data_IF_391334872786
#
_entry.id   IF_391334872786
#
_cell.length_a   1.000
_cell.length_b   1.000
_cell.length_c   1.000
_cell.angle_alpha   90.00
_cell.angle_beta   90.00
_cell.angle_gamma   90.00
#
_symmetry.space_group_name_H-M   'P 1'
#
loop_
_entity.id
_entity.type
_entity.pdbx_description
1 polymer ?
#
# COMPACT_ATOMS: atom_id res chain seq x y z
N UNK A 1 -42.45 -26.68 19.90
CA UNK A 1 -41.37 -26.04 20.03
C UNK A 1 -40.92 -24.79 18.99
N UNK A 2 -40.40 -23.72 19.42
CA UNK A 2 -40.93 -22.54 17.90
C UNK A 2 -39.60 -22.39 17.63
N UNK A 3 -39.58 -22.68 16.34
CA UNK A 3 -38.58 -22.59 15.33
C UNK A 3 -37.84 -21.11 15.29
N UNK A 4 -38.63 -20.10 16.12
CA UNK A 4 -37.59 -18.88 15.68
C UNK A 4 -36.86 -18.21 16.58
N UNK A 5 -36.73 -19.27 17.77
CA UNK A 5 -35.48 -19.19 18.82
C UNK A 5 -34.19 -19.14 18.30
N UNK A 6 -34.32 -20.38 17.64
CA UNK A 6 -32.65 -20.96 16.79
C UNK A 6 -32.58 -20.01 15.73
N UNK A 7 -33.32 -19.26 14.83
CA UNK A 7 -32.89 -18.29 14.22
C UNK A 7 -32.38 -16.76 14.84
N UNK A 8 -32.47 -16.78 15.51
CA UNK A 8 -32.12 -15.38 16.61
C UNK A 8 -30.84 -15.98 16.93
N UNK A 9 -30.18 -17.14 17.25
CA UNK A 9 -29.06 -17.32 17.91
C UNK A 9 -28.39 -17.40 16.60
N UNK A 10 -28.42 -17.73 15.50
CA UNK A 10 -27.95 -17.96 14.51
C UNK A 10 -27.37 -16.28 14.17
N UNK A 11 -27.88 -15.59 13.56
CA UNK A 11 -28.15 -14.70 13.61
C UNK A 11 -26.46 -13.55 14.73
N UNK A 12 -27.05 -14.30 15.60
CA UNK A 12 -26.19 -13.52 17.13
C UNK A 12 -24.86 -13.98 16.81
N UNK A 13 -24.34 -15.98 16.77
CA UNK A 13 -23.67 -16.43 16.14
C UNK A 13 -22.65 -16.02 15.05
N UNK A 14 -23.67 -15.70 14.13
CA UNK A 14 -22.79 -15.09 13.22
C UNK A 14 -22.32 -13.26 13.07
N UNK A 15 -23.22 -12.91 13.66
CA UNK A 15 -22.23 -11.99 13.84
C UNK A 15 -21.61 -11.31 14.63
N UNK A 16 -21.29 -12.40 15.55
CA UNK A 16 -20.10 -12.62 16.86
C UNK A 16 -18.97 -13.49 15.97
N UNK A 17 -19.20 -14.10 15.18
CA UNK A 17 -18.25 -14.68 14.05
C UNK A 17 -17.17 -13.83 12.93
N UNK A 18 -18.32 -12.86 12.70
CA UNK A 18 -17.47 -11.90 11.61
C UNK A 18 -17.18 -10.88 12.71
N UNK A 19 -17.37 -9.75 14.21
CA UNK A 19 -16.65 -9.51 15.21
C UNK A 19 -15.14 -10.30 15.55
N UNK A 20 -15.09 -11.30 15.23
CA UNK A 20 -14.38 -12.41 15.48
C UNK A 20 -13.29 -12.50 14.79
N UNK A 21 -12.95 -11.77 13.89
CA UNK A 21 -11.17 -11.64 13.37
C UNK A 21 -10.44 -11.44 14.41
N UNK A 22 -9.93 -12.47 15.28
CA UNK A 22 -9.01 -12.65 16.20
C UNK A 22 -7.37 -11.70 15.81
N UNK A 23 -7.39 -11.44 14.73
CA UNK A 23 -6.75 -10.51 14.05
C UNK A 23 -6.31 -9.05 15.16
N UNK A 24 -5.68 -8.63 16.18
CA UNK A 24 -5.13 -7.56 17.08
C UNK A 24 -3.80 -7.04 16.61
N UNK A 25 -4.06 -6.17 15.62
CA UNK A 25 -2.99 -5.43 15.07
C UNK A 25 -1.87 -5.14 15.76
N UNK A 26 -0.46 -5.60 15.80
CA UNK A 26 0.62 -4.55 16.57
C UNK A 26 0.84 -3.56 16.33
N UNK A 27 2.10 -2.60 17.21
CA UNK A 27 2.27 -1.24 17.19
C UNK A 27 3.00 -1.16 16.00
N UNK A 28 3.50 -2.08 15.42
CA UNK A 28 4.56 -1.91 14.24
C UNK A 28 3.28 -1.96 12.94
N UNK A 29 2.27 -2.72 13.02
CA UNK A 29 1.19 -3.00 12.17
C UNK A 29 0.38 -1.13 12.16
N UNK A 30 -0.04 -0.81 13.45
CA UNK A 30 -0.10 0.97 13.40
C UNK A 30 0.95 1.51 12.59
N UNK A 31 2.07 1.47 13.12
CA UNK A 31 3.44 2.93 13.08
C UNK A 31 2.86 2.45 11.04
N UNK A 32 3.28 0.98 10.70
CA UNK A 32 3.37 0.69 9.26
C UNK A 32 2.07 1.63 8.51
N UNK A 33 0.79 1.29 9.03
CA UNK A 33 -0.74 2.08 8.49
C UNK A 33 -0.36 3.31 8.44
N UNK A 34 0.49 4.29 9.80
CA UNK A 34 -0.04 5.29 9.67
C UNK A 34 0.85 6.24 8.41
N UNK A 35 1.74 5.34 8.21
CA UNK A 35 2.93 6.05 6.89
C UNK A 35 1.86 5.87 5.83
N UNK A 36 1.25 4.60 5.65
CA UNK A 36 0.40 4.74 4.19
C UNK A 36 -0.67 5.49 4.34
N UNK A 37 -1.12 6.06 5.29
CA UNK A 37 -2.65 7.01 5.23
C UNK A 37 -2.03 7.85 4.64
N UNK A 38 -0.80 8.61 4.98
CA UNK A 38 0.08 9.82 4.61
C UNK A 38 0.58 10.14 3.72
N UNK A 39 0.48 8.84 3.05
CA UNK A 39 1.37 8.39 1.59
C UNK A 39 0.20 9.14 -0.13
N UNK A 40 0.42 9.17 -1.30
CA UNK A 40 -0.05 9.10 -2.00
C UNK A 40 -0.34 7.80 -2.30
N UNK A 41 0.24 6.52 -1.40
CA UNK A 41 -0.55 5.26 -2.23
C UNK A 41 -1.87 4.92 -1.59
N UNK A 42 -2.05 5.54 -0.68
CA UNK A 42 -2.97 5.32 0.72
C UNK A 42 -4.46 4.74 -0.34
N UNK A 43 -4.77 5.64 -1.33
CA UNK A 43 -5.93 5.49 -2.29
C UNK A 43 -5.85 4.14 -2.69
N UNK A 44 -4.50 3.30 -2.71
CA UNK A 44 -4.70 1.92 -4.05
C UNK A 44 -4.46 1.04 -2.77
N UNK A 45 -3.92 1.02 -1.36
CA UNK A 45 -4.14 0.45 0.08
C UNK A 45 -5.38 0.05 0.69
N UNK A 46 -5.86 1.25 0.77
CA UNK A 46 -7.13 1.49 1.27
C UNK A 46 -7.80 0.25 1.54
N UNK A 47 -8.27 -0.15 0.30
CA UNK A 47 -9.14 -1.71 0.97
C UNK A 47 -8.63 -2.83 0.89
N UNK A 48 -7.38 -2.60 1.07
CA UNK A 48 -6.22 -3.72 1.87
C UNK A 48 -5.63 -3.71 3.30
N UNK A 49 -6.38 -2.72 3.60
CA UNK A 49 -4.92 -2.27 5.12
C UNK A 49 -5.44 -3.64 6.29
N UNK A 50 -6.19 -4.49 6.51
CA UNK A 50 -6.51 -5.41 6.88
C UNK A 50 -4.95 -6.55 6.78
N UNK A 51 -5.00 -6.54 5.05
CA UNK A 51 -3.83 -7.76 4.70
C UNK A 51 -2.52 -7.05 4.98
N UNK A 52 -2.02 -5.62 4.81
CA UNK A 52 -1.09 -4.65 5.34
C UNK A 52 -0.77 -4.93 6.55
N UNK A 53 -2.00 -4.31 7.55
CA UNK A 53 -1.44 -4.91 8.66
C UNK A 53 -0.87 -6.13 9.38
N UNK A 54 -1.84 -7.26 8.51
CA UNK A 54 -0.97 -8.44 8.99
C UNK A 54 0.08 -9.26 8.47
N UNK A 55 0.66 -8.65 7.71
CA UNK A 55 1.97 -8.85 7.32
C UNK A 55 2.51 -8.05 8.14
N UNK A 56 2.45 -7.10 8.26
CA UNK A 56 3.62 -6.05 9.45
C UNK A 56 3.29 -6.50 10.65
N UNK A 57 2.57 -7.07 11.07
CA UNK A 57 2.50 -7.63 12.51
C UNK A 57 3.41 -9.41 12.23
N UNK A 58 3.27 -9.93 11.16
CA UNK A 58 3.97 -11.14 10.87
C UNK A 58 5.61 -10.86 10.81
N UNK A 59 5.69 -10.10 10.24
CA UNK A 59 7.62 -10.23 9.91
C UNK A 59 8.11 -9.79 11.44
N UNK A 60 7.63 -9.42 12.74
CA UNK A 60 8.37 -9.48 13.99
C UNK A 60 8.86 -10.46 14.26
N UNK A 61 8.74 -12.19 14.24
CA UNK A 61 8.33 -13.06 14.43
C UNK A 61 9.83 -13.87 13.40
N UNK A 62 10.10 -12.81 12.43
CA UNK A 62 11.13 -13.48 11.39
C UNK A 62 12.67 -13.37 11.37
N UNK A 63 13.97 -14.03 11.64
CA UNK A 63 14.86 -13.94 11.84
C UNK A 63 15.53 -13.67 10.14
N UNK A 64 16.27 -12.42 10.18
CA UNK A 64 17.00 -11.85 8.86
C UNK A 64 18.17 -11.18 9.53
N UNK A 65 18.62 -12.09 8.16
CA UNK A 65 20.01 -12.28 8.43
C UNK A 65 20.79 -11.22 7.18
N UNK A 66 20.30 -10.87 6.36
CA UNK A 66 20.54 -9.29 5.47
C UNK A 66 19.18 -8.54 5.56
N UNK A 67 19.14 -7.48 5.93
CA UNK A 67 18.36 -6.17 6.10
C UNK A 67 18.00 -5.46 4.84
N UNK A 68 19.59 -5.17 4.09
CA UNK A 68 20.25 -4.45 2.86
C UNK A 68 19.07 -5.45 2.25
N UNK A 69 19.68 -6.51 1.96
CA UNK A 69 18.84 -7.55 0.52
C UNK A 69 17.72 -7.49 0.72
N UNK A 70 16.68 -7.72 2.05
CA UNK A 70 15.44 -8.30 2.03
C UNK A 70 14.85 -7.24 2.10
N UNK A 71 14.98 -5.88 2.49
CA UNK A 71 14.23 -4.69 2.26
C UNK A 71 14.67 -4.77 0.31
N UNK A 72 15.56 -4.57 0.16
CA UNK A 72 15.49 -4.10 -1.38
C UNK A 72 14.63 -5.09 -2.27
N UNK A 73 14.63 -6.53 -1.90
CA UNK A 73 13.97 -7.50 -2.67
C UNK A 73 12.92 -7.44 -2.51
N UNK A 74 12.26 -7.25 -1.11
CA UNK A 74 10.50 -6.41 -0.83
C UNK A 74 9.92 -5.49 -1.64
N UNK A 75 11.00 -4.48 -1.89
CA UNK A 75 10.81 -2.76 -2.10
C UNK A 75 10.65 -3.87 -3.79
N UNK A 76 11.05 -4.24 -4.51
CA UNK A 76 11.61 -4.86 -6.16
C UNK A 76 9.57 -5.53 -6.36
N UNK A 77 9.77 -6.43 -5.11
CA UNK A 77 8.20 -7.58 -5.24
C UNK A 77 6.93 -6.20 -4.79
N UNK A 78 7.33 -5.43 -4.23
CA UNK A 78 6.56 -4.53 -3.90
C UNK A 78 5.78 -3.57 -5.17
N UNK A 79 7.19 -3.15 -6.05
CA UNK A 79 6.95 -2.13 -6.81
C UNK A 79 6.49 -2.95 -8.13
N UNK A 80 6.77 -4.45 -8.28
CA UNK A 80 6.43 -5.28 -9.37
C UNK A 80 4.69 -5.43 -9.28
N UNK A 81 4.83 -5.59 -8.13
CA UNK A 81 3.11 -6.17 -7.85
C UNK A 81 1.92 -4.85 -7.99
N UNK A 82 2.40 -3.81 -7.50
CA UNK A 82 1.39 -2.71 -8.13
C UNK A 82 1.70 -2.41 -9.57
N UNK A 83 2.68 -2.53 -10.42
CA UNK A 83 2.94 -2.37 -11.58
C UNK A 83 2.18 -3.13 -12.22
N UNK A 84 1.67 -4.76 -11.92
CA UNK A 84 0.73 -5.58 -12.34
C UNK A 84 -0.52 -5.67 -11.69
N UNK A 85 -0.87 -4.48 -11.47
CA UNK A 85 -2.06 -4.19 -10.49
C UNK A 85 -2.62 -5.90 -9.28
N UNK A 86 -1.62 -6.31 -9.05
CA UNK A 86 -1.57 -7.09 -7.97
C UNK A 86 -2.07 -6.73 -6.79
N UNK A 87 -2.97 -6.37 -6.35
CA UNK A 87 -3.00 -5.46 -5.46
C UNK A 87 -3.15 -6.08 -3.48
N UNK A 88 -3.36 -7.37 -3.74
CA UNK A 88 -3.40 -7.97 -2.52
C UNK A 88 -1.53 -8.57 -2.43
N UNK A 89 -1.26 -8.76 -2.99
CA UNK A 89 0.22 -9.23 -3.12
C UNK A 89 1.32 -7.85 -2.80
N UNK A 90 0.69 -6.82 -3.61
CA UNK A 90 1.28 -5.36 -2.93
C UNK A 90 1.34 -5.13 -1.76
N UNK A 91 0.08 -5.17 -0.58
CA UNK A 91 -0.57 -4.75 0.39
C UNK A 91 0.36 -5.56 0.98
N UNK A 92 0.56 -7.04 1.04
CA UNK A 92 1.32 -8.10 1.82
C UNK A 92 3.04 -7.47 1.59
N UNK A 93 3.19 -7.33 0.52
CA UNK A 93 4.82 -6.61 0.68
C UNK A 93 5.17 -5.59 1.13
N UNK A 94 4.08 -4.43 0.83
CA UNK A 94 4.08 -3.13 1.64
C UNK A 94 4.37 -3.37 3.24
N UNK A 95 3.11 -4.16 4.03
CA UNK A 95 3.47 -4.36 5.11
C UNK A 95 4.82 -4.47 5.65
N UNK A 96 4.75 -5.73 5.03
CA UNK A 96 6.43 -6.37 5.45
C UNK A 96 7.66 -5.32 5.23
N UNK A 97 7.66 -4.61 4.00
CA UNK A 97 8.45 -3.72 3.82
C UNK A 97 9.02 -2.36 4.75
N UNK A 98 7.72 -2.20 5.31
CA UNK A 98 7.36 -0.75 6.17
C UNK A 98 8.24 -1.55 7.74
N UNK A 99 7.60 -2.67 7.83
CA UNK A 99 7.81 -3.45 9.41
C UNK A 99 9.09 -3.83 9.29
N UNK A 100 9.89 -4.20 7.82
CA UNK A 100 11.25 -4.89 7.98
C UNK A 100 12.22 -3.06 8.50
N UNK A 101 11.51 -2.22 7.80
CA UNK A 101 12.28 -0.83 7.94
C UNK A 101 13.19 -0.22 9.64
N UNK A 102 11.39 -0.90 10.68
CA UNK A 102 11.37 -0.77 12.11
C UNK A 102 12.54 -1.64 12.85
N UNK A 103 11.82 -3.20 12.05
CA UNK A 103 12.75 -4.52 12.77
C UNK A 103 14.61 -3.93 12.37
N UNK A 104 14.89 -3.22 11.69
CA UNK A 104 16.52 -2.90 11.12
C UNK A 104 17.06 -1.87 12.36
N UNK A 105 15.98 -1.76 12.81
CA UNK A 105 16.24 -0.55 14.31
C UNK A 105 15.78 -1.10 15.25
N UNK A 106 16.09 -2.14 15.44
CA UNK A 106 15.95 -3.45 16.88
C UNK A 106 14.56 -2.77 17.50
N UNK A 107 13.35 -2.31 16.39
CA UNK A 107 12.18 -2.61 16.83
C UNK A 107 11.52 -3.63 17.57
N UNK A 108 10.69 -3.48 19.12
CA UNK A 108 10.37 -4.36 19.89
C UNK A 108 8.88 -3.12 19.98
N UNK A 109 7.73 -3.95 20.30
CA UNK A 109 6.36 -3.57 20.73
C UNK A 109 6.33 -2.57 21.80
N UNK A 110 7.25 -2.75 22.35
CA UNK A 110 7.60 -1.24 23.37
C UNK A 110 7.61 -0.08 22.97
N UNK A 111 8.75 0.03 22.23
CA UNK A 111 9.01 0.76 21.66
C UNK A 111 8.27 1.56 20.44
N UNK A 112 7.21 0.51 20.24
CA UNK A 112 6.11 0.63 19.13
C UNK A 112 4.97 1.78 19.65
N UNK A 113 4.13 1.15 21.26
CA UNK A 113 3.64 1.98 21.99
C UNK A 113 4.22 3.39 21.95
N UNK A 114 5.49 3.52 22.62
CA UNK A 114 5.81 4.89 22.83
C UNK A 114 6.59 5.72 21.46
N UNK A 115 6.29 4.85 19.83
CA UNK A 115 6.10 5.89 18.99
C UNK A 115 5.32 6.16 18.33
N UNK A 116 4.34 5.64 18.47
CA UNK A 116 2.98 5.70 18.12
C UNK A 116 2.24 7.24 18.60
N UNK A 117 2.15 7.67 19.55
CA UNK A 117 2.15 9.18 19.92
C UNK A 117 2.62 10.26 19.38
N UNK A 118 3.71 9.97 19.00
CA UNK A 118 4.60 10.76 18.44
C UNK A 118 4.62 10.66 16.85
N UNK A 119 4.51 9.28 16.41
CA UNK A 119 4.50 9.72 15.30
C UNK A 119 3.10 10.42 14.34
N UNK A 120 1.96 10.21 15.31
CA UNK A 120 0.72 10.60 15.55
C UNK A 120 0.19 12.17 15.43
N UNK A 121 1.65 12.85 16.21
CA UNK A 121 2.00 13.94 16.27
C UNK A 121 2.96 14.72 15.45
N UNK A 122 3.24 14.38 14.21
CA UNK A 122 4.37 14.89 13.86
C UNK A 122 3.71 15.50 12.09
N UNK A 123 4.27 16.52 12.49
CA UNK A 123 3.68 17.60 11.00
C UNK A 123 4.55 17.24 9.64
N UNK A 124 3.78 16.61 9.56
CA UNK A 124 3.57 15.55 8.03
C UNK A 124 3.75 16.49 6.97
N UNK A 125 3.41 17.62 7.04
CA UNK A 125 3.99 18.39 5.62
C UNK A 125 5.47 19.15 5.67
N UNK A 126 6.03 18.78 6.91
CA UNK A 126 7.61 18.92 6.72
C UNK A 126 8.42 17.83 6.98
N UNK A 127 8.07 16.47 6.77
CA UNK A 127 8.42 15.10 6.69
C UNK A 127 9.25 16.03 4.98
N UNK A 128 10.65 15.56 4.73
CA UNK A 128 11.47 15.37 3.58
C UNK A 128 11.48 14.29 3.17
N UNK A 129 10.57 14.26 1.96
CA UNK A 129 10.67 13.33 0.78
C UNK A 129 12.29 13.42 -0.11
N UNK A 130 12.95 12.08 0.20
CA UNK A 130 14.08 12.10 -0.36
C UNK A 130 14.13 11.53 -1.57
N UNK A 131 14.97 12.44 -2.83
CA UNK A 131 14.94 12.27 -4.03
C UNK A 131 16.20 11.12 -4.68
N UNK A 132 16.46 10.23 -3.47
CA UNK A 132 17.48 9.60 -3.88
C UNK A 132 17.62 8.11 -4.44
N UNK A 133 18.25 7.53 -5.15
CA UNK A 133 18.01 6.32 -5.31
C UNK A 133 17.63 5.03 -4.36
N UNK A 134 16.58 4.31 -4.59
CA UNK A 134 15.95 3.16 -3.37
C UNK A 134 17.28 2.57 -2.64
N UNK A 135 18.48 2.27 -3.31
CA UNK A 135 19.25 1.50 -2.94
C UNK A 135 20.00 2.46 -2.17
N UNK A 136 20.49 3.78 -2.18
CA UNK A 136 21.02 4.43 -1.14
C UNK A 136 20.40 6.00 -0.11
N UNK A 137 18.67 5.31 -0.05
CA UNK A 137 18.08 5.29 0.73
C UNK A 137 18.05 4.19 1.86
N UNK A 138 17.96 2.79 1.27
CA UNK A 138 18.18 1.94 2.27
C UNK A 138 19.17 1.89 2.94
N UNK A 139 20.14 2.26 1.95
CA UNK A 139 21.71 1.84 2.69
C UNK A 139 21.94 3.52 3.84
N UNK A 140 21.40 4.41 3.66
CA UNK A 140 21.51 5.16 4.78
C UNK A 140 20.77 5.23 5.50
N UNK A 141 19.46 4.82 5.80
CA UNK A 141 18.81 4.19 6.59
C UNK A 141 19.10 3.17 7.75
N UNK A 142 20.01 2.15 6.70
CA UNK A 142 20.58 1.00 7.62
C UNK A 142 21.64 1.49 8.73
N UNK A 143 22.70 2.38 8.10
CA UNK A 143 23.57 3.05 8.80
C UNK A 143 23.09 4.50 9.96
N UNK A 144 22.03 5.09 9.44
CA UNK A 144 21.04 6.16 10.10
C UNK A 144 21.34 5.35 11.55
N UNK A 145 21.62 6.33 13.17
CA UNK A 145 21.52 6.57 14.31
C UNK A 145 20.80 7.26 14.91
N UNK A 146 19.25 6.73 14.94
CA UNK A 146 18.55 8.24 15.64
C UNK A 146 19.01 8.68 17.14
N UNK A 147 18.90 9.76 17.48
CA UNK A 147 19.29 10.33 18.37
C UNK A 147 18.23 10.63 19.68
N UNK A 148 17.18 10.61 19.08
CA UNK A 148 15.62 10.32 20.02
C UNK A 148 14.59 9.76 19.58
N UNK A 149 13.63 9.33 20.63
CA UNK A 149 12.09 8.84 19.68
C UNK A 149 11.46 9.73 19.02
N UNK A 150 11.67 11.19 18.90
CA UNK A 150 10.94 12.08 17.66
C UNK A 150 11.94 11.64 16.51
N UNK A 151 13.75 11.54 16.79
CA UNK A 151 14.23 11.51 15.04
C UNK A 151 14.08 10.62 14.64
N UNK A 152 13.68 9.19 15.33
CA UNK A 152 13.20 7.85 14.65
C UNK A 152 12.02 8.24 14.12
N UNK A 153 10.74 8.78 14.29
CA UNK A 153 9.99 8.88 13.79
C UNK A 153 9.84 9.66 12.62
N UNK A 154 10.45 10.59 12.52
CA UNK A 154 10.49 11.93 11.42
C UNK A 154 11.83 10.99 10.47
N UNK A 155 12.99 10.56 10.90
CA UNK A 155 13.65 9.95 9.43
C UNK A 155 12.82 8.24 9.12
N UNK A 156 12.20 7.50 10.32
CA UNK A 156 11.56 6.51 9.39
C UNK A 156 10.24 6.89 8.78
N UNK A 157 9.67 8.16 8.90
CA UNK A 157 8.18 8.64 8.49
C UNK A 157 8.76 8.81 7.06
N UNK A 158 10.42 9.76 7.17
CA UNK A 158 11.23 10.17 5.29
C UNK A 158 11.00 9.12 4.70
N UNK A 159 11.82 7.96 5.27
CA UNK A 159 12.51 7.09 4.77
C UNK A 159 11.17 5.88 3.91
N UNK A 160 10.55 5.67 5.05
CA UNK A 160 8.98 5.09 4.30
C UNK A 160 8.70 6.01 3.23
N UNK A 161 8.01 6.59 3.00
CA UNK A 161 7.61 7.63 2.24
C UNK A 161 8.09 8.07 1.13
N UNK A 162 9.52 8.26 1.19
CA UNK A 162 10.43 8.30 0.12
C UNK A 162 10.53 6.59 -1.35
N UNK A 163 10.27 5.83 -0.25
CA UNK A 163 10.24 4.70 -1.15
C UNK A 163 9.04 4.01 -1.48
N UNK A 164 7.54 4.53 -0.71
CA UNK A 164 6.21 4.80 -1.57
C UNK A 164 5.71 5.36 -2.09
N UNK A 165 6.37 6.67 -2.54
CA UNK A 165 5.89 8.05 -3.34
C UNK A 165 7.53 7.31 -5.03
N UNK A 166 7.88 6.19 -4.98
CA UNK A 166 8.22 5.64 -6.29
C UNK A 166 7.93 4.80 -6.67
N UNK A 167 6.86 4.05 -5.79
CA UNK A 167 5.37 2.95 -6.39
C UNK A 167 4.96 3.85 -7.81
N UNK A 168 5.01 2.68 -9.09
CA UNK A 168 4.06 3.40 -10.14
C UNK A 168 2.51 3.02 -10.09
N UNK A 169 1.64 3.87 -8.77
CA UNK A 169 0.85 3.60 -8.59
C UNK A 169 -0.59 4.60 -9.14
N UNK A 170 0.30 5.48 -10.63
CA UNK A 170 -0.72 5.89 -11.43
C UNK A 170 -1.73 4.88 -11.84
N UNK A 171 -3.05 5.20 -12.37
CA UNK A 171 -4.14 4.56 -12.53
C UNK A 171 -3.79 4.04 -14.24
N UNK A 172 -3.41 4.90 -15.02
CA UNK A 172 -2.94 4.84 -16.52
C UNK A 172 -1.93 3.75 -16.80
N UNK A 173 -0.45 3.92 -15.88
CA UNK A 173 0.44 3.17 -16.28
C UNK A 173 -0.14 1.77 -15.97
N UNK A 174 -1.06 1.53 -14.62
CA UNK A 174 -1.15 0.38 -14.11
C UNK A 174 -2.10 -0.20 -15.22
N UNK A 175 -3.31 0.05 -15.82
CA UNK A 175 -3.89 -0.12 -16.81
C UNK A 175 -2.89 -0.33 -18.04
N UNK A 176 -2.17 -0.02 -18.18
CA UNK A 176 -1.42 -0.40 -19.36
C UNK A 176 -0.71 -1.98 -19.53
N UNK A 177 -0.05 -2.00 -18.27
CA UNK A 177 0.98 -3.18 -17.66
C UNK A 177 -0.13 -4.30 -17.36
N UNK A 178 -1.45 -4.16 -17.02
CA UNK A 178 -2.31 -5.61 -17.04
C UNK A 178 -2.91 -5.61 -18.58
N UNK A 179 -2.68 -6.91 -19.58
CA UNK A 179 -2.79 -7.12 -20.46
C UNK A 179 -4.16 -7.09 -20.69
N UNK A 180 -5.34 -7.60 -20.04
CA UNK A 180 -6.76 -7.55 -20.64
C UNK A 180 -7.26 -6.52 -20.25
N UNK A 181 -6.69 -5.60 -19.19
CA UNK A 181 -7.22 -4.50 -18.83
C UNK A 181 -6.80 -3.01 -20.29
N UNK A 182 -5.39 -3.49 -20.71
CA UNK A 182 -4.66 -2.86 -21.71
C UNK A 182 -5.98 -2.89 -23.17
N UNK A 183 -5.56 -4.10 -23.50
CA UNK A 183 -6.87 -4.74 -24.69
C UNK A 183 -7.82 -4.42 -24.56
N UNK A 184 -8.74 -3.79 -23.39
CA UNK A 184 -10.02 -3.38 -23.34
C UNK A 184 -9.50 -2.17 -23.57
N UNK A 185 -8.87 -1.26 -22.81
CA UNK A 185 -8.33 0.08 -23.19
C UNK A 185 -8.49 0.42 -24.56
N UNK A 186 -7.25 -0.27 -25.14
CA UNK A 186 -7.31 -0.09 -26.58
C UNK A 186 -8.62 -0.37 -27.64
N UNK A 187 -9.07 -1.36 -27.08
CA UNK A 187 -10.69 -1.86 -27.91
C UNK A 187 -11.31 -0.60 -28.22
N UNK A 188 -11.80 -0.06 -26.78
CA UNK A 188 -12.89 1.07 -26.30
C UNK A 188 -12.23 2.44 -26.64
N UNK A 189 -10.82 2.42 -27.37
CA UNK A 189 -9.90 3.74 -27.73
C UNK A 189 -10.68 3.63 -29.23
N UNK A 190 -10.30 2.67 -29.83
CA UNK A 190 -10.19 2.24 -30.99
C UNK A 190 -11.58 2.20 -31.80
N UNK A 191 -13.06 1.49 -30.82
CA UNK A 191 -14.10 1.82 -31.06
C UNK A 191 -14.65 2.76 -30.69
N UNK A 192 -13.96 4.17 -29.72
CA UNK A 192 -14.42 5.80 -29.71
C UNK A 192 -13.94 5.90 -31.27
N UNK A 193 -12.65 6.05 -31.87
CA UNK A 193 -12.02 6.50 -33.10
C UNK A 193 -12.97 6.25 -34.16
N UNK A 194 -13.05 4.92 -34.06
CA UNK A 194 -14.39 4.33 -35.43
C UNK A 194 -15.63 5.10 -35.26
N UNK A 195 -16.16 5.46 -34.49
CA UNK A 195 -17.60 5.77 -34.05
C UNK A 195 -17.43 7.41 -34.45
N UNK A 196 -16.84 7.77 -33.59
CA UNK A 196 -16.21 9.49 -34.05
C UNK A 196 -16.15 9.84 -35.67
N UNK A 197 -15.23 8.80 -36.29
CA UNK A 197 -15.32 9.05 -37.75
C UNK A 197 -16.34 9.00 -38.44
N UNK A 198 -17.04 7.94 -37.92
CA UNK A 198 -18.09 7.72 -38.96
C UNK A 198 -19.15 8.39 -38.50
N UNK A 199 -19.40 9.18 -37.15
CA UNK A 199 -20.04 9.89 -37.34
C UNK A 199 -19.81 11.54 -37.89
N UNK A 200 -19.06 12.25 -38.34
CA UNK A 200 -18.13 13.17 -39.15
C UNK A 200 -18.36 12.57 -40.47
N UNK A 201 -17.96 11.32 -40.85
CA UNK A 201 -18.32 10.88 -42.30
C UNK A 201 -19.33 11.33 -42.20
N UNK A 202 -20.86 10.79 -41.69
CA UNK A 202 -21.87 10.77 -41.87
C UNK A 202 -22.37 12.38 -41.85
N UNK A 203 -22.25 13.07 -41.38
CA UNK A 203 -22.41 14.61 -40.94
C UNK A 203 -21.65 15.07 -42.03
N UNK A 204 -20.89 14.90 -42.50
CA UNK A 204 -20.43 15.62 -44.02
C UNK A 204 -20.75 15.53 -44.68
N UNK A 205 -21.37 13.73 -44.93
CA UNK A 205 -22.00 13.55 -46.07
C UNK A 205 -23.36 14.09 -46.18
N UNK A 206 -24.31 14.59 -45.21
CA UNK A 206 -25.03 15.16 -44.83
C UNK A 206 -25.44 16.52 -44.86
N UNK A 207 -24.40 17.68 -44.39
CA UNK A 207 -24.14 19.04 -44.92
C UNK A 207 -23.58 19.06 -45.87
N UNK A 208 -22.65 18.43 -46.31
CA UNK A 208 -21.64 18.74 -47.53
C UNK A 208 -22.36 18.47 -48.95
N UNK A 209 -23.49 17.96 -49.07
CA UNK A 209 -24.23 18.22 -50.45
C UNK A 209 -23.78 17.28 -51.87
N UNK A 210 -23.32 15.76 -51.49
CA UNK A 210 -24.09 15.27 -52.58
C UNK A 210 -25.14 14.12 -52.72
#
# INVERSE_FOLDING_TARGET
MPAGTLMKYYWLVFSFLLLSSPFQPTAASSLAWTIVVHSRVYSVFAPFGRELKFWASSVLEWEVADYRETILVYYRLLYNAVLHNELSSAARYCGVLLALLLKAKGYTEALGYSLIPVLESLDWSSIRVLDWRVEEIVDWWLLYEPKSLEDLAYAYASVALSLLEKLPVNSFTRVLYTPYLRELYLASLISVVVASTYFVYKRAKMEGGL
#
